data_IF_769442373277
#
_entry.id   IF_769442373277
#
_cell.length_a   1.000
_cell.length_b   1.000
_cell.length_c   1.000
_cell.angle_alpha   90.00
_cell.angle_beta   90.00
_cell.angle_gamma   90.00
#
_symmetry.space_group_name_H-M   'P 1'
#
loop_
_entity.id
_entity.type
_entity.pdbx_description
1 polymer ?
#
# COMPACT_ATOMS: atom_id res chain seq x y z
N UNK A 1 -14.64 1.35 3.99
CA UNK A 1 -15.25 -0.63 3.28
C UNK A 1 -15.27 -1.33 4.11
N UNK A 2 -13.88 -1.38 4.87
CA UNK A 2 -13.56 -2.84 5.54
C UNK A 2 -14.85 -2.62 6.69
N UNK A 3 -15.00 -1.59 7.34
CA UNK A 3 -15.95 -1.30 8.83
C UNK A 3 -17.16 -1.72 7.91
N UNK A 4 -17.77 -1.90 6.89
CA UNK A 4 -19.05 -2.54 6.42
C UNK A 4 -18.91 -4.00 7.11
N UNK A 5 -17.98 -4.49 7.14
CA UNK A 5 -17.89 -6.41 7.45
C UNK A 5 -17.93 -6.10 9.13
N UNK A 6 -17.87 -5.52 9.74
CA UNK A 6 -17.86 -5.33 11.41
C UNK A 6 -19.29 -6.27 12.02
N UNK A 7 -19.92 -6.38 11.33
CA UNK A 7 -20.80 -8.07 11.62
C UNK A 7 -20.48 -9.42 11.80
N UNK A 8 -19.40 -9.52 10.74
CA UNK A 8 -18.40 -10.83 10.96
C UNK A 8 -17.29 -10.87 11.66
N UNK A 9 -16.93 -10.81 13.08
CA UNK A 9 -15.44 -10.99 13.68
C UNK A 9 -14.55 -11.34 13.24
N UNK A 10 -14.95 -12.89 12.69
CA UNK A 10 -14.05 -14.22 12.02
C UNK A 10 -13.17 -12.98 11.09
N UNK A 11 -13.72 -12.39 9.68
CA UNK A 11 -13.18 -11.80 8.74
C UNK A 11 -12.30 -10.52 8.98
N UNK A 12 -12.41 -9.81 10.05
CA UNK A 12 -11.70 -8.46 10.65
C UNK A 12 -10.66 -9.18 11.92
N UNK A 13 -10.61 -10.05 12.43
CA UNK A 13 -9.71 -10.16 13.19
C UNK A 13 -8.40 -9.76 12.83
N UNK A 14 -7.67 -9.01 13.62
CA UNK A 14 -6.26 -8.51 13.51
C UNK A 14 -6.12 -7.31 12.21
N UNK A 15 -6.95 -7.00 11.41
CA UNK A 15 -7.16 -6.11 10.51
C UNK A 15 -7.75 -4.69 11.07
N UNK A 16 -8.36 -4.73 12.11
CA UNK A 16 -9.38 -3.33 12.61
C UNK A 16 -8.75 -3.31 14.01
N UNK A 17 -9.01 -2.13 14.49
CA UNK A 17 -8.84 -2.03 16.03
C UNK A 17 -10.14 -2.44 16.56
N UNK A 18 -9.70 -3.17 17.76
CA UNK A 18 -11.05 -3.51 18.72
C UNK A 18 -12.17 -2.49 19.19
N UNK A 19 -13.38 -2.70 19.56
CA UNK A 19 -14.22 -1.00 19.74
C UNK A 19 -14.57 -0.55 19.09
N UNK A 20 -14.49 -1.36 17.42
CA UNK A 20 -14.79 -0.37 16.57
C UNK A 20 -16.25 -0.61 16.22
N UNK A 21 -17.24 0.20 16.30
CA UNK A 21 -18.78 0.13 15.27
C UNK A 21 -18.69 0.44 13.90
N UNK A 22 -19.60 -0.23 13.22
CA UNK A 22 -19.92 -0.20 11.81
C UNK A 22 -20.99 1.50 11.61
N UNK A 23 -20.80 2.04 12.92
CA UNK A 23 -21.87 3.26 12.99
C UNK A 23 -21.59 3.92 11.88
N UNK A 24 -22.69 4.73 10.88
CA UNK A 24 -22.85 5.60 9.55
C UNK A 24 -21.89 4.52 8.41
N UNK A 25 -21.61 3.46 8.61
CA UNK A 25 -21.18 3.08 7.55
C UNK A 25 -22.30 2.05 6.73
N UNK A 26 -22.32 2.59 5.60
CA UNK A 26 -23.47 1.84 4.56
C UNK A 26 -23.45 0.31 4.68
N UNK A 27 -24.56 -0.30 4.70
CA UNK A 27 -24.53 -1.74 5.08
C UNK A 27 -24.33 -2.56 3.19
N UNK A 28 -24.71 -1.90 2.19
CA UNK A 28 -24.35 -2.08 0.65
C UNK A 28 -22.96 -2.38 0.51
N UNK A 29 -21.83 -1.86 1.53
CA UNK A 29 -20.68 -2.28 1.13
C UNK A 29 -19.94 -3.25 1.80
N UNK A 30 -20.63 -4.25 2.41
CA UNK A 30 -21.18 -5.25 3.10
C UNK A 30 -20.11 -6.37 2.16
N UNK A 31 -18.90 -7.10 2.45
CA UNK A 31 -18.28 -7.91 1.27
C UNK A 31 -17.57 -7.43 0.28
N UNK A 32 -17.27 -6.18 0.08
CA UNK A 32 -17.01 -5.56 -0.92
C UNK A 32 -15.34 -5.55 -1.03
N UNK A 33 -14.81 -5.37 -0.15
CA UNK A 33 -13.43 -5.79 0.85
C UNK A 33 -13.37 -6.77 1.84
N UNK A 34 -12.43 -8.09 0.95
CA UNK A 34 -12.64 -9.42 1.46
C UNK A 34 -11.11 -9.34 2.60
N UNK A 35 -10.96 -9.17 3.53
CA UNK A 35 -9.59 -9.17 4.04
C UNK A 35 -8.82 -10.44 4.04
N UNK A 36 -7.75 -10.25 3.78
CA UNK A 36 -6.60 -11.53 4.32
C UNK A 36 -5.44 -11.84 5.30
N UNK A 37 -4.83 -12.66 5.47
CA UNK A 37 -3.60 -12.42 6.14
C UNK A 37 -2.09 -12.53 5.40
N UNK A 38 -1.81 -11.74 6.03
CA UNK A 38 -0.02 -12.00 5.36
C UNK A 38 0.54 -12.80 5.44
N UNK A 39 1.64 -13.35 4.45
CA UNK A 39 2.09 -14.67 4.12
C UNK A 39 1.35 -15.91 4.15
N UNK A 40 0.08 -15.54 4.10
CA UNK A 40 -1.32 -16.49 3.90
C UNK A 40 -1.57 -16.62 2.41
N UNK A 41 -0.99 -17.36 1.34
CA UNK A 41 -1.27 -17.19 0.02
C UNK A 41 -2.13 -17.92 0.03
N UNK A 42 -2.55 -19.13 0.09
CA UNK A 42 -3.69 -20.11 0.66
C UNK A 42 -4.94 -19.46 0.70
N UNK A 43 -5.01 -18.52 1.63
CA UNK A 43 -6.34 -17.75 1.97
C UNK A 43 -6.57 -17.10 0.88
N UNK A 44 -5.66 -16.09 0.59
CA UNK A 44 -5.79 -15.00 -0.48
C UNK A 44 -6.30 -16.14 -2.01
N UNK A 45 -5.65 -17.03 -2.26
CA UNK A 45 -5.87 -17.78 -3.37
C UNK A 45 -7.45 -18.45 -3.43
N UNK A 46 -7.82 -18.33 -2.70
CA UNK A 46 -9.33 -18.91 -1.82
C UNK A 46 -9.90 -18.43 -2.19
N UNK A 47 -9.92 -16.98 -1.34
CA UNK A 47 -10.65 -15.67 -1.91
C UNK A 47 -10.71 -15.56 -3.68
N UNK A 48 -9.56 -15.30 -4.26
CA UNK A 48 -10.14 -14.83 -5.43
C UNK A 48 -10.49 -16.02 -6.30
N UNK A 49 -10.34 -17.06 -6.08
CA UNK A 49 -11.39 -18.52 -6.68
C UNK A 49 -12.80 -18.20 -5.88
N UNK A 50 -13.06 -18.00 -5.23
CA UNK A 50 -14.56 -17.71 -4.64
C UNK A 50 -15.64 -16.49 -5.12
N UNK A 51 -14.94 -15.54 -5.27
CA UNK A 51 -15.32 -13.60 -5.48
C UNK A 51 -14.67 -13.41 -6.98
N UNK A 52 -15.01 -12.47 -7.65
CA UNK A 52 -14.53 -11.49 -8.56
C UNK A 52 -14.08 -10.87 -8.28
N UNK A 53 -12.82 -10.91 -7.36
CA UNK A 53 -11.53 -9.83 -7.46
C UNK A 53 -11.11 -8.71 -8.11
N UNK A 54 -11.15 -7.79 -8.35
CA UNK A 54 -10.56 -6.60 -9.56
C UNK A 54 -9.84 -6.28 -8.84
N UNK A 55 -9.32 -6.14 -7.23
CA UNK A 55 -8.15 -5.57 -6.90
C UNK A 55 -7.48 -6.13 -5.52
N UNK A 56 -5.78 -6.21 -5.85
CA UNK A 56 -5.29 -6.97 -4.24
C UNK A 56 -4.68 -5.68 -4.05
N UNK A 57 -5.07 -4.76 -2.83
CA UNK A 57 -4.04 -4.09 -2.23
C UNK A 57 -3.76 -4.43 -0.70
N UNK A 58 -1.78 -3.94 -0.68
CA UNK A 58 -1.68 -4.56 0.65
C UNK A 58 -0.31 -3.61 0.97
N UNK A 59 0.00 -3.83 2.51
CA UNK A 59 1.73 -2.97 2.38
C UNK A 59 2.68 -4.31 1.82
N UNK A 60 3.84 -3.86 1.59
CA UNK A 60 4.55 -4.62 0.78
C UNK A 60 5.40 -5.70 2.04
N UNK A 61 5.79 -4.36 3.31
CA UNK A 61 6.12 -5.17 4.66
C UNK A 61 5.64 -3.99 5.92
N UNK A 62 5.24 -4.24 6.72
CA UNK A 62 4.73 -3.48 7.56
C UNK A 62 5.35 -4.78 9.26
N UNK A 63 4.96 -4.93 9.86
CA UNK A 63 5.62 -5.86 10.91
C UNK A 63 6.67 -7.24 10.70
N UNK A 64 5.99 -7.68 9.86
CA UNK A 64 6.98 -9.03 9.04
C UNK A 64 7.69 -8.25 7.50
N UNK A 65 8.33 -9.26 6.82
CA UNK A 65 8.91 -9.07 5.67
C UNK A 65 7.92 -10.36 5.24
N UNK A 66 7.81 -10.51 3.61
CA UNK A 66 7.58 -11.23 3.07
C UNK A 66 8.01 -12.70 3.19
N UNK A 67 7.70 -13.76 3.26
CA UNK A 67 8.06 -15.33 3.24
C UNK A 67 7.44 -16.29 2.25
N UNK A 68 8.43 -17.02 2.34
CA UNK A 68 8.25 -18.12 0.72
C UNK A 68 7.82 -17.75 -0.09
N UNK A 69 8.30 -16.73 -1.06
CA UNK A 69 8.23 -15.85 -2.46
C UNK A 69 6.61 -15.29 -2.40
N UNK A 70 6.12 -14.99 -1.05
CA UNK A 70 4.94 -14.47 -1.18
C UNK A 70 4.35 -13.11 -2.19
N UNK A 71 5.30 -12.22 -1.85
CA UNK A 71 5.04 -11.20 -3.31
C UNK A 71 5.11 -11.51 -4.72
N UNK A 72 5.85 -12.54 -4.72
CA UNK A 72 6.15 -13.11 -6.08
C UNK A 72 4.80 -13.84 -6.90
N UNK A 73 4.30 -14.88 -5.60
CA UNK A 73 3.18 -15.47 -6.15
C UNK A 73 1.77 -14.95 -6.17
N UNK A 74 1.52 -14.00 -5.43
CA UNK A 74 0.72 -12.59 -5.80
C UNK A 74 1.08 -12.16 -6.53
N UNK A 75 2.04 -11.26 -7.36
CA UNK A 75 2.10 -10.51 -8.86
C UNK A 75 1.43 -11.89 -10.01
N UNK A 76 2.24 -13.18 -9.78
CA UNK A 76 1.82 -13.87 -10.86
C UNK A 76 0.09 -13.99 -10.88
N UNK A 77 -0.10 -14.57 -9.19
CA UNK A 77 -1.70 -14.42 -9.29
C UNK A 77 -2.57 -13.57 -9.96
N UNK A 78 -1.98 -12.03 -9.73
CA UNK A 78 -2.65 -11.03 -10.19
C UNK A 78 -2.57 -10.59 -11.66
N UNK A 79 -1.33 -11.50 -11.99
CA UNK A 79 -1.10 -11.23 -13.24
C UNK A 79 -2.05 -12.09 -14.17
N UNK A 80 -2.17 -13.57 -13.76
CA UNK A 80 -2.98 -14.50 -14.68
C UNK A 80 -4.61 -14.32 -14.60
N UNK A 81 -5.12 -13.46 -13.46
CA UNK A 81 -6.41 -13.19 -13.32
C UNK A 81 -6.95 -11.72 -13.76
N UNK A 82 -5.73 -10.84 -14.12
CA UNK A 82 -6.01 -10.08 -14.33
C UNK A 82 -6.33 -8.91 -13.02
N UNK A 83 -5.79 -8.94 -11.89
CA UNK A 83 -6.08 -8.33 -11.08
C UNK A 83 -5.26 -7.17 -10.66
N UNK A 84 -5.70 -5.98 -10.04
CA UNK A 84 -4.82 -4.75 -10.10
C UNK A 84 -3.97 -5.61 -9.34
N UNK A 85 -2.86 -5.22 -8.94
CA UNK A 85 -2.08 -5.10 -7.80
C UNK A 85 -1.80 -3.67 -7.11
N UNK A 86 -1.94 -3.56 -6.68
CA UNK A 86 -1.71 -2.45 -5.53
C UNK A 86 -0.92 -1.95 -4.28
N UNK A 87 0.67 -1.75 -4.34
CA UNK A 87 1.28 -1.83 -2.59
C UNK A 87 0.61 0.01 -2.29
N UNK A 88 0.44 0.03 -0.84
CA UNK A 88 0.44 0.73 -0.04
C UNK A 88 2.18 0.96 0.38
N UNK A 89 2.97 2.27 -0.05
CA UNK A 89 4.00 2.36 0.52
C UNK A 89 3.78 4.12 0.74
N UNK A 90 3.01 4.33 1.97
CA UNK A 90 2.80 5.04 2.46
C UNK A 90 3.26 5.19 3.62
N UNK A 91 3.64 4.47 4.54
CA UNK A 91 4.71 3.53 5.48
C UNK A 91 6.20 3.45 4.89
N UNK A 92 6.14 2.43 4.04
CA UNK A 92 7.52 2.06 3.81
C UNK A 92 8.69 2.38 2.40
N UNK A 93 7.74 3.62 1.95
CA UNK A 93 8.14 4.45 0.36
C UNK A 93 9.28 4.77 1.13
N UNK A 94 10.18 5.14 0.50
CA UNK A 94 11.64 6.05 0.45
C UNK A 94 12.54 5.45 1.64
N UNK A 95 12.40 4.42 2.53
CA UNK A 95 13.24 4.18 3.78
C UNK A 95 14.17 3.17 3.62
N UNK A 96 13.85 2.21 2.87
CA UNK A 96 15.21 1.40 3.08
C UNK A 96 15.35 1.41 1.18
N UNK A 97 14.59 1.78 0.26
CA UNK A 97 14.69 2.04 -0.82
C UNK A 97 14.69 3.18 -1.67
N UNK A 98 15.00 3.88 -2.74
CA UNK A 98 14.73 5.15 -3.13
C UNK A 98 13.84 4.76 -4.52
N UNK A 99 12.24 4.72 -3.63
CA UNK A 99 11.25 4.55 -3.91
C UNK A 99 10.31 3.43 -3.12
N UNK A 100 9.71 2.50 -4.15
CA UNK A 100 8.91 1.66 -3.04
C UNK A 100 9.68 0.44 -2.03
N UNK A 101 9.06 0.03 -1.39
CA UNK A 101 10.49 -1.32 -0.88
C UNK A 101 9.89 -2.36 -1.74
N UNK A 102 9.15 -2.57 -2.61
CA UNK A 102 8.90 -3.70 -3.61
C UNK A 102 10.13 -3.89 -4.36
N UNK A 103 10.79 -3.01 -5.01
CA UNK A 103 12.20 -3.17 -5.71
C UNK A 103 13.28 -3.93 -4.73
N UNK A 104 13.13 -4.21 -3.69
CA UNK A 104 13.90 -4.99 -3.03
C UNK A 104 13.76 -6.45 -2.77
N UNK A 105 12.22 -6.60 -3.62
CA UNK A 105 12.12 -8.06 -3.90
C UNK A 105 11.94 -8.28 -5.30
N UNK A 106 11.78 -7.22 -6.19
CA UNK A 106 11.81 -7.62 -7.23
C UNK A 106 10.39 -7.65 -7.72
N UNK A 107 9.44 -6.70 -7.43
CA UNK A 107 8.09 -7.35 -7.73
C UNK A 107 7.32 -5.93 -8.05
N UNK A 108 6.92 -5.71 -9.21
CA UNK A 108 6.26 -4.56 -9.59
C UNK A 108 4.47 -4.44 -9.45
N UNK A 109 4.19 -3.48 -9.01
CA UNK A 109 3.24 -3.25 -8.96
C UNK A 109 2.24 -2.69 -10.31
N UNK A 110 1.19 -3.15 -10.03
CA UNK A 110 0.36 -1.84 -11.27
C UNK A 110 -0.05 -0.70 -10.88
N UNK A 111 -0.04 -0.53 -9.59
CA UNK A 111 0.04 1.08 -8.61
C UNK A 111 1.13 1.05 -7.14
N UNK A 112 1.50 2.21 -6.88
CA UNK A 112 1.76 2.18 -5.73
C UNK A 112 1.26 3.64 -5.08
N UNK A 113 1.42 3.73 -4.32
CA UNK A 113 0.81 4.68 -3.20
C UNK A 113 2.37 5.36 -2.31
N UNK A 114 2.48 6.66 -1.92
CA UNK A 114 3.30 7.29 -1.13
C UNK A 114 2.85 8.35 -0.73
N UNK A 115 3.38 8.56 0.85
CA UNK A 115 2.76 9.40 1.65
C UNK A 115 4.19 9.46 2.73
N UNK A 116 4.02 10.63 3.67
CA UNK A 116 4.49 10.32 4.81
C UNK A 116 5.68 11.05 4.21
N UNK A 117 6.50 10.04 4.30
CA UNK A 117 8.16 10.35 3.80
C UNK A 117 8.64 11.08 2.59
N UNK A 118 7.99 11.17 1.61
CA UNK A 118 7.66 12.43 0.36
C UNK A 118 7.87 13.33 0.51
N UNK A 119 6.70 13.63 1.96
CA UNK A 119 6.37 15.13 1.98
C UNK A 119 7.24 15.82 3.33
N UNK A 120 8.14 14.97 3.94
CA UNK A 120 9.17 14.73 4.69
C UNK A 120 8.25 16.05 6.04
N UNK A 121 7.09 15.83 6.55
CA UNK A 121 6.13 16.87 7.12
C UNK A 121 4.76 17.73 6.60
N UNK A 122 5.47 17.96 5.46
CA UNK A 122 4.17 18.57 4.26
C UNK A 122 3.26 17.52 3.79
N UNK A 123 1.72 18.11 4.09
CA UNK A 123 0.73 17.43 3.56
C UNK A 123 0.65 16.91 1.72
N UNK A 124 1.47 15.60 1.79
CA UNK A 124 1.41 15.43 0.37
C UNK A 124 1.22 13.68 -0.04
N UNK A 125 0.31 13.77 -0.93
CA UNK A 125 0.19 11.85 -0.82
C UNK A 125 0.43 11.71 -2.34
N UNK A 126 1.30 10.80 -3.13
CA UNK A 126 1.31 10.53 -4.70
C UNK A 126 0.47 8.82 -4.85
N UNK A 127 0.01 8.60 -5.92
CA UNK A 127 -0.64 7.67 -6.66
C UNK A 127 -0.04 7.67 -7.98
N UNK A 128 1.04 6.56 -8.03
CA UNK A 128 1.37 6.36 -9.14
C UNK A 128 1.32 4.81 -9.70
N UNK A 129 1.48 4.75 -10.69
CA UNK A 129 1.01 3.26 -11.68
C UNK A 129 1.23 3.40 -13.09
N UNK A 130 0.84 1.88 -13.74
CA UNK A 130 1.11 2.01 -15.26
C UNK A 130 -0.13 2.48 -15.89
N UNK A 131 0.47 3.14 -17.48
CA UNK A 131 -0.32 4.38 -17.87
C UNK A 131 -1.57 3.98 -18.21
N UNK A 132 -1.84 2.65 -18.67
CA UNK A 132 -3.18 2.05 -19.36
C UNK A 132 -4.18 1.82 -17.78
N UNK A 133 -3.88 2.14 -16.67
CA UNK A 133 -4.38 1.86 -15.51
C UNK A 133 -4.78 3.58 -15.09
N UNK A 134 -3.70 4.00 -15.27
CA UNK A 134 -4.04 5.49 -14.72
C UNK A 134 -4.72 6.31 -15.50
N UNK A 135 -4.61 6.33 -16.85
CA UNK A 135 -5.77 7.04 -17.34
C UNK A 135 -6.80 6.65 -17.42
N UNK A 136 -7.76 5.60 -16.83
CA UNK A 136 -9.17 5.37 -15.91
C UNK A 136 -9.50 6.49 -14.70
N UNK A 137 -8.57 6.76 -14.66
CA UNK A 137 -8.40 8.15 -13.37
C UNK A 137 -9.48 9.87 -13.71
N UNK A 138 -8.94 9.60 -15.27
CA UNK A 138 -9.23 10.45 -15.97
C UNK A 138 -10.53 10.86 -16.39
N UNK A 139 -11.11 9.75 -16.34
CA UNK A 139 -12.78 9.46 -16.55
C UNK A 139 -13.64 9.52 -15.41
N UNK A 140 -13.07 9.56 -14.29
CA UNK A 140 -13.37 9.89 -13.02
C UNK A 140 -13.49 10.73 -12.53
N UNK A 141 -14.42 11.16 -11.55
CA UNK A 141 -14.43 12.74 -10.41
C UNK A 141 -13.75 12.50 -9.48
N UNK A 142 -12.75 13.39 -10.06
CA UNK A 142 -11.24 13.63 -9.04
C UNK A 142 -10.97 15.00 -8.89
N UNK A 143 -11.42 14.99 -7.30
CA UNK A 143 -11.56 16.53 -7.10
C UNK A 143 -10.79 16.93 -5.84
N UNK A 144 -9.94 18.07 -5.12
CA UNK A 144 -9.64 18.16 -3.73
C UNK A 144 -9.24 19.88 -3.87
N UNK A 145 -9.45 20.79 -2.77
CA UNK A 145 -9.09 21.86 -2.35
C UNK A 145 -8.24 22.46 -2.67
N UNK A 146 -7.15 21.24 -3.13
CA UNK A 146 -5.66 21.71 -2.52
C UNK A 146 -5.07 21.29 -4.16
N UNK A 147 -5.97 21.22 -5.43
CA UNK A 147 -6.06 20.46 -6.63
C UNK A 147 -4.52 21.20 -7.02
N UNK A 148 -4.69 22.79 -6.83
CA UNK A 148 -3.49 23.76 -7.27
C UNK A 148 -2.51 24.30 -6.27
N UNK A 149 -2.53 23.58 -5.49
CA UNK A 149 -1.52 23.71 -4.10
C UNK A 149 -0.67 23.42 -4.81
N UNK A 150 1.28 24.86 -4.53
CA UNK A 150 2.29 24.29 -4.73
C UNK A 150 3.16 23.50 -3.57
N UNK A 151 2.54 23.87 -2.59
CA UNK A 151 3.97 23.46 -1.00
C UNK A 151 3.90 22.05 -1.02
N UNK A 152 2.87 21.28 -1.36
CA UNK A 152 3.40 19.53 -0.89
C UNK A 152 3.94 19.44 -2.49
N UNK A 153 4.26 19.83 -3.65
CA UNK A 153 4.40 19.56 -4.36
C UNK A 153 6.04 19.73 -4.51
N UNK A 154 6.25 20.84 -4.48
CA UNK A 154 7.80 21.49 -3.80
C UNK A 154 8.20 21.35 -2.79
N UNK A 155 7.96 20.64 -2.02
CA UNK A 155 8.74 20.36 -0.42
C UNK A 155 8.66 19.08 -1.13
N UNK A 156 7.95 17.73 -1.66
CA UNK A 156 8.11 16.36 -2.32
C UNK A 156 9.63 16.47 -3.01
N UNK A 157 9.45 17.73 -4.08
CA UNK A 157 10.96 17.40 -4.62
C UNK A 157 11.84 17.87 -4.34
N UNK A 158 11.62 18.94 -3.28
CA UNK A 158 13.39 19.15 -2.40
C UNK A 158 13.10 17.73 -1.46
N UNK A 159 12.76 17.30 -0.91
CA UNK A 159 12.70 15.86 -0.46
C UNK A 159 13.78 15.45 -1.13
N UNK A 160 13.31 14.61 -1.70
CA UNK A 160 13.43 13.68 -3.27
C UNK A 160 14.71 14.21 -3.48
N UNK A 161 14.68 15.23 -3.88
CA UNK A 161 16.33 15.69 -4.27
C UNK A 161 17.66 15.56 -3.60
N UNK A 162 17.29 15.97 -1.97
CA UNK A 162 18.23 15.94 -1.03
C UNK A 162 18.03 13.78 -0.87
N UNK A 163 17.64 13.20 -0.37
CA UNK A 163 17.20 11.71 -0.06
C UNK A 163 17.82 11.51 -1.22
N UNK A 164 18.02 11.90 -2.95
CA UNK A 164 18.89 11.00 -3.84
C UNK A 164 20.55 11.49 -3.69
N UNK A 165 20.73 12.45 -3.20
CA UNK A 165 22.06 13.46 -3.24
C UNK A 165 22.93 12.32 -1.59
N UNK A 166 22.06 12.30 -0.91
CA UNK A 166 22.97 11.94 0.48
C UNK A 166 22.60 10.56 0.49
N UNK A 167 21.61 10.12 -0.21
CA UNK A 167 20.97 8.14 -0.28
C UNK A 167 20.84 7.82 1.16
N UNK A 168 19.90 8.97 1.84
CA UNK A 168 19.15 8.60 2.90
C UNK A 168 18.72 7.49 3.43
N UNK A 169 18.04 6.36 2.40
CA UNK A 169 17.63 5.04 2.48
C UNK A 169 18.97 4.29 3.25
N UNK A 170 19.91 4.00 2.81
CA UNK A 170 21.15 3.53 3.47
C UNK A 170 21.59 3.54 4.86
N UNK A 171 21.36 5.32 5.06
CA UNK A 171 21.62 6.01 6.35
C UNK A 171 21.06 5.36 7.11
N UNK A 172 19.50 5.32 6.75
CA UNK A 172 18.28 5.12 8.02
C UNK A 172 18.40 3.47 7.80
N UNK A 173 18.24 2.61 6.71
CA UNK A 173 19.00 1.37 7.00
C UNK A 173 19.87 1.15 8.07
N UNK A 174 20.87 1.72 8.01
CA UNK A 174 22.32 1.10 8.59
C UNK A 174 22.12 1.36 10.27
N UNK A 175 21.16 2.61 10.73
CA UNK A 175 20.67 3.35 11.84
C UNK A 175 19.98 2.29 12.44
N UNK A 176 18.50 1.82 11.57
CA UNK A 176 17.97 0.91 11.83
C UNK A 176 18.15 -0.46 12.48
N UNK A 177 19.03 -1.03 11.48
CA UNK A 177 20.03 -2.31 11.84
C UNK A 177 20.62 -2.04 13.29
N UNK A 178 21.63 -1.39 13.28
CA UNK A 178 22.40 -1.03 14.57
C UNK A 178 21.32 -0.82 16.00
N UNK A 179 20.18 0.29 15.80
CA UNK A 179 19.29 -0.12 16.96
C UNK A 179 19.01 -1.46 17.01
N UNK A 180 17.83 -2.47 15.94
CA UNK A 180 18.06 -4.01 16.11
C UNK A 180 18.78 -4.59 17.07
N UNK A 181 19.73 -4.61 16.74
CA UNK A 181 21.50 -5.49 17.44
C UNK A 181 21.01 -5.03 18.96
N UNK A 182 20.48 -3.58 19.65
CA UNK A 182 21.05 -3.16 21.00
C UNK A 182 19.76 -3.75 21.96
N UNK A 183 18.05 -4.02 21.21
CA UNK A 183 17.08 -4.36 21.57
C UNK A 183 17.02 -6.10 21.36
#
# INVERSE_FOLDING_TARGET
>A
YLSANLGNEERLAGHLLPGLEPAGVPRVLQDMTIPFNYNNFQELLDIVNKNNVGVIKMEVCRNMGPEDNFLQKIRQLASERKIILIFDECSSGFRETFGGLYKKYNVEPDMAIFSKTIGNGYAISAVVGKRHIMETAQKTFISSTFWTERIGPTAAIATLKIMKRIKSWEIITKIGLENKKRW
#
